data_IF_097004451204
#
_entry.id   IF_097004451204
#
_cell.length_a   1.000
_cell.length_b   1.000
_cell.length_c   1.000
_cell.angle_alpha   90.00
_cell.angle_beta   90.00
_cell.angle_gamma   90.00
#
_symmetry.space_group_name_H-M   'P 1'
#
loop_
_entity.id
_entity.type
_entity.pdbx_description
1 polymer ?
#
# COMPACT_ATOMS: atom_id res chain seq x y z
N UNK A 1 9.96 -19.63 -21.39
CA UNK A 1 9.16 -18.32 -21.07
C UNK A 1 7.43 -18.55 -20.85
N UNK A 2 7.22 -18.88 -19.64
CA UNK A 2 5.71 -18.95 -19.58
C UNK A 2 4.79 -17.58 -20.48
N UNK A 3 3.63 -18.28 -21.01
CA UNK A 3 3.11 -17.41 -21.84
C UNK A 3 1.18 -18.29 -21.93
N UNK A 4 1.07 -19.41 -20.94
CA UNK A 4 -0.28 -19.95 -20.94
C UNK A 4 -0.97 -19.32 -19.91
N UNK A 5 -2.30 -19.72 -19.76
CA UNK A 5 -3.40 -19.03 -18.62
C UNK A 5 -2.69 -19.07 -17.11
N UNK A 6 -3.69 -18.21 -16.12
CA UNK A 6 -3.05 -18.08 -15.06
C UNK A 6 -3.49 -19.62 -14.38
N UNK A 7 -4.76 -20.39 -15.41
CA UNK A 7 -5.21 -21.68 -14.38
C UNK A 7 -4.23 -23.00 -15.16
N UNK A 8 -3.28 -22.74 -15.98
CA UNK A 8 -1.82 -23.89 -16.62
C UNK A 8 -0.81 -23.67 -15.80
N UNK A 9 -0.95 -22.31 -14.91
CA UNK A 9 0.60 -22.02 -14.26
C UNK A 9 1.08 -22.88 -13.20
N UNK A 10 0.18 -23.65 -12.55
CA UNK A 10 0.89 -24.60 -11.31
C UNK A 10 1.34 -26.05 -12.24
N UNK A 11 0.39 -26.24 -12.87
CA UNK A 11 1.29 -27.65 -13.58
C UNK A 11 1.88 -26.95 -14.05
N UNK A 12 2.81 -26.18 -15.01
CA UNK A 12 3.67 -25.82 -15.12
C UNK A 12 4.87 -25.61 -14.67
N UNK A 13 4.68 -25.08 -13.39
CA UNK A 13 5.63 -23.89 -12.85
C UNK A 13 6.17 -25.39 -12.04
N UNK A 14 4.91 -26.67 -11.50
CA UNK A 14 5.57 -27.81 -10.79
C UNK A 14 6.36 -28.42 -12.07
N UNK A 15 6.09 -28.90 -13.33
CA UNK A 15 6.94 -29.38 -14.28
C UNK A 15 8.53 -28.70 -14.46
N UNK A 16 7.97 -27.55 -14.52
CA UNK A 16 10.01 -26.54 -14.81
C UNK A 16 10.31 -27.07 -13.31
N UNK A 17 10.15 -26.74 -12.25
CA UNK A 17 10.71 -27.00 -10.79
C UNK A 17 11.65 -28.39 -11.08
N UNK A 18 10.73 -29.45 -10.62
CA UNK A 18 11.21 -30.85 -11.15
C UNK A 18 12.06 -31.14 -12.17
N UNK A 19 11.96 -30.46 -13.18
CA UNK A 19 12.82 -30.68 -14.60
C UNK A 19 14.18 -30.03 -14.37
N UNK A 20 14.30 -28.82 -13.59
CA UNK A 20 15.34 -28.13 -13.65
C UNK A 20 16.05 -27.96 -12.29
N UNK A 21 15.33 -29.20 -11.29
CA UNK A 21 15.61 -29.63 -9.60
C UNK A 21 15.74 -28.37 -8.97
N UNK A 22 14.83 -26.90 -9.10
CA UNK A 22 15.01 -26.12 -8.74
C UNK A 22 14.28 -26.34 -6.94
N UNK A 23 15.40 -25.99 -5.90
CA UNK A 23 15.05 -26.33 -4.64
C UNK A 23 15.02 -24.51 -3.84
N UNK A 24 14.81 -23.69 -4.38
CA UNK A 24 14.40 -22.19 -4.12
C UNK A 24 13.32 -21.43 -4.28
N UNK A 25 12.12 -21.06 -4.22
CA UNK A 25 11.34 -19.94 -5.04
C UNK A 25 12.08 -18.29 -4.48
N UNK A 26 12.26 -17.52 -5.17
CA UNK A 26 12.43 -16.55 -4.40
C UNK A 26 11.12 -15.28 -5.53
N UNK A 27 10.57 -14.75 -4.31
CA UNK A 27 9.24 -13.45 -5.25
C UNK A 27 9.17 -12.65 -4.15
N UNK A 28 8.88 -11.04 -5.16
CA UNK A 28 8.60 -10.22 -4.54
C UNK A 28 6.98 -9.91 -4.58
N UNK A 29 6.42 -9.97 -2.88
CA UNK A 29 4.95 -10.01 -2.41
C UNK A 29 4.63 -11.58 -2.52
N UNK A 30 3.65 -11.73 -1.83
CA UNK A 30 3.26 -13.21 -1.53
C UNK A 30 1.72 -13.17 -1.98
N UNK A 31 1.08 -12.03 -2.39
CA UNK A 31 -0.53 -12.55 -2.92
C UNK A 31 -1.06 -11.88 -3.86
N UNK A 32 -0.35 -11.88 -5.03
CA UNK A 32 -0.04 -11.85 -6.18
C UNK A 32 -0.61 -13.03 -6.95
N UNK A 33 -1.85 -13.26 -8.03
CA UNK A 33 -2.23 -14.44 -8.11
C UNK A 33 -0.98 -15.92 -8.59
N UNK A 34 -0.35 -14.92 -9.67
CA UNK A 34 1.07 -16.20 -10.00
C UNK A 34 1.54 -16.63 -8.88
N UNK A 35 1.84 -15.78 -8.04
CA UNK A 35 2.80 -16.32 -6.85
C UNK A 35 2.20 -16.94 -6.03
N UNK A 36 0.80 -16.50 -5.57
CA UNK A 36 0.23 -17.30 -4.52
C UNK A 36 0.27 -19.21 -5.10
N UNK A 37 -0.72 -19.02 -6.51
CA UNK A 37 -0.44 -20.29 -6.98
C UNK A 37 1.02 -21.15 -7.41
N UNK A 38 2.15 -20.10 -7.73
CA UNK A 38 3.96 -20.93 -7.43
C UNK A 38 4.19 -21.16 -5.72
N UNK A 39 3.97 -20.38 -4.88
CA UNK A 39 3.82 -20.84 -3.60
C UNK A 39 3.24 -22.28 -3.19
N UNK A 40 1.92 -22.15 -3.36
CA UNK A 40 1.25 -23.31 -2.81
C UNK A 40 1.57 -24.68 -3.54
N UNK A 41 1.57 -24.89 -4.79
CA UNK A 41 2.54 -25.30 -6.08
C UNK A 41 3.53 -26.44 -5.36
N UNK A 42 4.62 -25.20 -5.36
CA UNK A 42 5.85 -25.66 -5.24
C UNK A 42 6.38 -25.79 -3.79
N UNK A 43 5.64 -25.49 -2.78
CA UNK A 43 5.77 -25.50 -1.16
C UNK A 43 5.40 -27.04 -1.34
N UNK A 44 4.33 -27.69 -1.52
CA UNK A 44 3.56 -28.73 -1.36
C UNK A 44 4.61 -29.55 -1.99
N UNK A 45 5.71 -29.35 -2.97
CA UNK A 45 6.57 -30.16 -3.63
C UNK A 45 7.98 -30.29 -2.47
N UNK A 46 8.04 -29.36 -1.54
CA UNK A 46 9.47 -29.34 -1.01
C UNK A 46 10.28 -28.55 -1.44
N UNK A 47 9.72 -27.28 -1.87
CA UNK A 47 10.63 -26.04 -2.34
C UNK A 47 10.78 -25.26 -1.66
N UNK A 48 11.86 -24.76 -1.08
CA UNK A 48 12.12 -23.25 -0.28
C UNK A 48 11.30 -22.25 -0.91
N UNK A 49 10.44 -21.21 0.49
CA UNK A 49 9.80 -20.81 0.00
C UNK A 49 10.67 -19.08 0.72
N UNK A 50 10.86 -18.66 0.14
CA UNK A 50 11.54 -16.54 0.20
C UNK A 50 10.66 -16.00 -0.37
N UNK A 51 9.88 -15.05 0.38
CA UNK A 51 9.09 -13.77 0.10
C UNK A 51 9.99 -12.27 0.80
N UNK A 52 9.89 -11.71 -0.71
CA UNK A 52 11.23 -10.43 -0.64
C UNK A 52 9.87 -9.35 -0.29
N UNK A 53 9.59 -7.85 0.19
CA UNK A 53 8.85 -7.00 0.25
C UNK A 53 9.66 -5.98 0.53
N UNK A 54 9.04 -4.63 0.64
CA UNK A 54 9.68 -3.60 1.55
C UNK A 54 10.03 -3.33 2.39
N UNK A 55 11.18 -3.21 2.86
CA UNK A 55 11.29 -2.97 4.82
C UNK A 55 9.97 -2.53 5.79
N UNK A 56 10.15 -2.94 6.63
CA UNK A 56 9.32 -2.12 8.13
C UNK A 56 9.51 -0.90 8.12
N UNK A 57 11.41 -0.43 7.69
CA UNK A 57 11.97 0.32 8.29
C UNK A 57 12.86 0.76 6.72
N UNK A 58 12.20 1.55 5.81
CA UNK A 58 12.72 2.22 4.74
C UNK A 58 13.71 3.40 4.71
N UNK A 59 14.14 3.97 3.66
CA UNK A 59 14.36 3.10 2.92
C UNK A 59 15.55 2.19 2.72
N UNK A 60 15.97 1.58 3.55
CA UNK A 60 17.44 1.09 3.67
C UNK A 60 17.08 -0.28 3.90
N UNK A 61 16.04 -1.11 3.93
CA UNK A 61 16.06 -2.58 4.15
C UNK A 61 14.74 -3.05 3.05
N UNK A 62 15.02 -3.66 2.83
CA UNK A 62 13.63 -5.15 2.07
C UNK A 62 13.62 -6.41 2.85
N UNK A 63 12.41 -6.79 3.06
CA UNK A 63 12.35 -8.02 4.25
C UNK A 63 12.49 -9.34 2.97
N UNK A 64 13.07 -10.40 3.91
CA UNK A 64 13.19 -11.86 3.28
C UNK A 64 12.60 -12.59 4.15
N UNK A 65 11.20 -13.32 3.89
CA UNK A 65 10.74 -14.34 4.54
C UNK A 65 9.92 -15.60 3.83
N UNK A 66 10.57 -16.56 5.03
CA UNK A 66 9.88 -17.69 4.85
C UNK A 66 8.62 -17.90 4.84
N UNK A 67 7.89 -18.00 3.58
CA UNK A 67 6.83 -18.70 3.52
C UNK A 67 5.82 -17.66 3.29
N UNK A 68 5.65 -16.34 3.91
CA UNK A 68 4.78 -15.01 3.89
C UNK A 68 5.37 -13.77 4.45
N UNK A 69 4.57 -13.08 3.46
CA UNK A 69 5.26 -11.57 4.72
C UNK A 69 4.34 -10.87 4.80
N UNK A 70 4.22 -10.10 5.52
CA UNK A 70 3.41 -8.85 6.19
C UNK A 70 2.01 -9.89 7.03
N UNK A 71 1.04 -9.99 6.45
CA UNK A 71 -0.25 -10.57 7.23
C UNK A 71 0.18 -11.86 6.95
N UNK A 72 0.81 -12.72 6.05
CA UNK A 72 1.44 -13.82 6.32
C UNK A 72 2.47 -14.18 6.71
N UNK A 73 2.73 -13.65 7.51
CA UNK A 73 4.12 -13.21 8.05
C UNK A 73 4.25 -13.87 9.61
N UNK A 74 5.41 -14.91 9.59
CA UNK A 74 5.47 -15.69 10.90
C UNK A 74 5.80 -14.24 12.16
N UNK A 75 6.22 -13.67 11.78
CA UNK A 75 6.69 -12.44 12.82
C UNK A 75 5.01 -12.01 13.31
N UNK A 76 3.60 -12.22 12.72
CA UNK A 76 2.21 -11.62 13.62
C UNK A 76 2.10 -12.62 14.31
N UNK A 77 2.34 -14.07 14.50
CA UNK A 77 2.41 -15.02 15.65
C UNK A 77 3.42 -14.91 16.66
N UNK A 78 4.22 -13.74 16.64
CA UNK A 78 5.37 -13.69 17.25
C UNK A 78 5.22 -12.30 18.55
N UNK A 79 4.89 -13.35 19.62
CA UNK A 79 4.49 -12.35 20.61
C UNK A 79 5.81 -11.65 21.38
N UNK A 80 5.66 -10.21 21.97
CA UNK A 80 6.64 -9.21 22.00
C UNK A 80 7.51 -10.06 23.24
N UNK A 81 6.76 -9.98 24.51
CA UNK A 81 7.37 -11.25 25.35
C UNK A 81 8.38 -12.29 25.20
N UNK A 82 8.11 -12.91 24.08
CA UNK A 82 8.77 -14.11 23.48
C UNK A 82 10.14 -13.70 22.94
N UNK A 83 10.54 -12.20 22.83
CA UNK A 83 12.10 -11.89 22.39
C UNK A 83 12.62 -11.44 23.65
N UNK A 84 13.46 -12.57 23.77
CA UNK A 84 14.64 -12.84 24.60
C UNK A 84 15.55 -11.90 24.87
N UNK A 85 15.91 -11.72 23.57
CA UNK A 85 17.42 -11.32 23.09
C UNK A 85 17.14 -10.41 22.14
N UNK A 86 17.51 -8.91 22.06
CA UNK A 86 17.61 -8.40 20.81
C UNK A 86 19.11 -8.22 19.83
N UNK A 87 19.34 -8.98 18.93
CA UNK A 87 20.15 -8.46 18.21
C UNK A 87 21.11 -6.79 18.52
N UNK A 88 21.83 -7.03 18.15
CA UNK A 88 22.84 -5.57 18.50
C UNK A 88 22.39 -5.04 16.75
N UNK A 89 22.07 -3.71 17.06
CA UNK A 89 21.76 -3.25 15.49
C UNK A 89 22.97 -2.76 14.42
N UNK A 90 22.49 -3.35 13.36
CA UNK A 90 23.95 -3.19 12.44
C UNK A 90 24.78 -1.98 12.54
N UNK A 91 25.47 -2.05 12.58
CA UNK A 91 26.57 -0.62 12.41
C UNK A 91 26.74 -0.37 11.27
N UNK A 92 26.76 -0.88 9.84
CA UNK A 92 27.43 -0.68 8.60
C UNK A 92 25.98 -1.03 7.85
N UNK A 93 25.16 -0.15 8.14
CA UNK A 93 24.07 0.69 7.08
C UNK A 93 24.52 0.96 6.10
N UNK A 94 23.92 0.73 4.96
CA UNK A 94 23.98 1.30 3.46
C UNK A 94 23.09 2.25 3.22
N UNK A 95 23.25 3.64 3.70
CA UNK A 95 22.56 4.99 3.99
C UNK A 95 21.87 4.58 2.23
N UNK A 96 20.84 4.86 1.90
CA UNK A 96 20.05 4.92 0.21
C UNK A 96 19.83 6.28 0.66
N UNK A 97 20.21 6.73 -0.55
CA UNK A 97 19.87 8.07 -0.77
C UNK A 97 18.38 8.10 -2.14
N UNK A 98 17.37 8.19 -1.70
CA UNK A 98 16.51 8.13 -2.99
C UNK A 98 16.31 9.67 -3.57
N UNK A 99 15.87 9.35 -4.79
CA UNK A 99 16.30 9.67 -5.92
C UNK A 99 14.66 9.93 -6.84
N UNK A 100 14.17 11.13 -6.83
CA UNK A 100 12.60 11.25 -7.20
C UNK A 100 13.10 10.25 -8.81
N UNK A 101 13.91 11.37 -9.25
CA UNK A 101 14.71 10.88 -11.40
C UNK A 101 15.10 9.65 -11.44
N UNK A 102 15.45 8.84 -10.53
CA UNK A 102 15.45 7.60 -10.66
C UNK A 102 14.55 6.82 -10.31
N UNK A 103 13.67 7.25 -9.66
CA UNK A 103 12.36 6.27 -9.21
C UNK A 103 11.41 6.49 -10.32
N UNK A 104 11.55 7.99 -10.91
CA UNK A 104 10.44 7.98 -11.79
C UNK A 104 11.04 7.40 -13.46
N UNK A 105 12.79 7.59 -13.47
CA UNK A 105 12.92 7.03 -14.43
C UNK A 105 12.62 5.22 -14.50
N UNK A 106 13.06 4.39 -13.22
CA UNK A 106 13.01 3.22 -13.21
C UNK A 106 11.73 2.69 -14.06
N UNK A 107 10.66 3.57 -13.32
CA UNK A 107 8.69 2.84 -13.45
C UNK A 107 9.07 3.55 -15.23
N UNK A 108 8.98 4.45 -15.49
CA UNK A 108 9.07 4.82 -17.01
C UNK A 108 9.46 3.66 -17.65
N UNK A 109 10.79 3.01 -17.60
CA UNK A 109 11.51 2.13 -18.35
C UNK A 109 11.05 0.82 -18.11
N UNK A 110 10.18 0.39 -16.69
CA UNK A 110 9.86 -0.70 -16.72
C UNK A 110 8.34 -0.77 -17.25
N UNK A 111 7.42 0.61 -17.10
CA UNK A 111 5.93 0.62 -18.09
C UNK A 111 6.52 0.26 -19.53
N UNK A 112 7.66 1.12 -20.25
CA UNK A 112 7.59 0.91 -21.18
C UNK A 112 7.78 -0.58 -22.04
N UNK A 113 8.75 -1.06 -21.09
CA UNK A 113 9.01 -2.33 -21.33
C UNK A 113 7.67 -3.35 -21.57
N UNK A 114 7.27 -3.44 -20.35
CA UNK A 114 5.89 -4.55 -20.17
C UNK A 114 5.05 -3.82 -21.34
N UNK A 115 4.69 -2.57 -21.40
CA UNK A 115 3.95 -2.15 -23.19
C UNK A 115 4.37 -2.76 -24.16
N UNK A 116 5.60 -2.97 -24.84
CA UNK A 116 5.81 -3.39 -25.79
C UNK A 116 5.77 -5.08 -25.30
N UNK A 117 5.94 -5.40 -24.44
CA UNK A 117 6.25 -6.80 -24.24
C UNK A 117 4.68 -7.33 -24.14
N UNK A 118 4.03 -7.09 -23.86
CA UNK A 118 2.28 -6.88 -23.80
C UNK A 118 1.96 -8.14 -24.70
N UNK A 119 2.04 -7.75 -25.99
CA UNK A 119 1.41 -8.77 -27.46
C UNK A 119 1.93 -10.29 -26.80
N UNK A 120 3.47 -10.44 -26.57
CA UNK A 120 3.92 -11.57 -26.08
C UNK A 120 3.07 -12.34 -25.16
N UNK A 121 2.85 -12.07 -24.31
CA UNK A 121 1.72 -12.69 -23.13
C UNK A 121 0.21 -12.30 -23.37
N UNK A 122 -0.79 -12.73 -24.56
CA UNK A 122 -1.81 -12.28 -24.56
C UNK A 122 -2.69 -13.11 -23.66
N UNK A 123 -2.30 -13.77 -22.79
CA UNK A 123 -3.28 -13.96 -21.57
C UNK A 123 -2.63 -14.14 -19.79
N UNK A 124 -1.97 -13.56 -20.32
CA UNK A 124 -1.14 -12.63 -18.85
C UNK A 124 -2.00 -11.64 -17.98
N UNK A 125 -2.98 -12.22 -17.31
CA UNK A 125 -3.48 -12.12 -15.95
C UNK A 125 -2.87 -10.78 -15.15
N UNK A 126 -2.95 -9.65 -15.14
CA UNK A 126 -2.49 -8.41 -14.64
C UNK A 126 -3.04 -8.24 -12.88
N UNK A 127 -2.28 -8.01 -11.85
CA UNK A 127 -2.43 -8.18 -10.95
C UNK A 127 -2.91 -7.02 -10.50
N UNK A 128 -2.87 -5.31 -11.30
CA UNK A 128 -3.37 -4.45 -10.99
C UNK A 128 -4.68 -4.42 -11.84
N UNK A 129 -5.30 -3.35 -10.97
CA UNK A 129 -6.88 -3.04 -11.21
C UNK A 129 -6.93 -2.76 -12.28
N UNK A 130 -6.09 -1.53 -13.01
CA UNK A 130 -6.21 -1.11 -14.19
C UNK A 130 -4.91 -1.64 -15.28
N UNK A 131 -5.61 -0.87 -16.78
CA UNK A 131 -3.91 -1.47 -17.51
C UNK A 131 -3.78 -0.26 -17.99
N UNK A 132 -2.06 -0.58 -18.40
CA UNK A 132 -1.17 0.33 -18.37
C UNK A 132 -2.09 1.87 -19.12
N UNK A 133 -2.65 2.12 -20.42
CA UNK A 133 -3.78 3.40 -20.56
C UNK A 133 -4.20 3.71 -19.18
N UNK A 134 -5.30 3.29 -18.59
CA UNK A 134 -5.99 3.95 -17.35
C UNK A 134 -4.85 4.24 -16.52
N UNK A 135 -3.98 3.68 -16.22
CA UNK A 135 -2.92 4.12 -15.25
C UNK A 135 -2.30 5.14 -15.77
N UNK A 136 -1.58 5.23 -16.75
CA UNK A 136 -1.42 6.48 -17.60
C UNK A 136 -2.22 7.83 -17.37
N UNK A 137 -3.58 7.32 -17.99
CA UNK A 137 -4.40 8.41 -18.07
C UNK A 137 -4.60 9.12 -16.49
N UNK A 138 -4.85 8.27 -15.53
CA UNK A 138 -4.78 9.06 -13.81
C UNK A 138 -3.84 9.48 -13.81
N UNK A 139 -2.69 9.12 -13.88
CA UNK A 139 -1.04 9.70 -13.21
C UNK A 139 -0.98 11.17 -14.26
N UNK A 140 -1.39 11.24 -15.88
CA UNK A 140 -1.82 12.58 -16.26
C UNK A 140 -2.91 13.57 -15.39
N UNK A 141 -3.94 13.26 -15.59
CA UNK A 141 -4.75 13.85 -14.98
C UNK A 141 -4.15 14.22 -13.60
N UNK A 142 -3.56 13.46 -13.33
CA UNK A 142 -2.76 14.01 -11.22
C UNK A 142 -1.47 15.00 -11.85
N UNK A 143 -0.87 14.58 -12.62
CA UNK A 143 -0.09 15.73 -12.88
C UNK A 143 -0.67 17.16 -13.29
N UNK A 144 -2.04 17.20 -14.37
CA UNK A 144 -2.14 18.48 -14.85
C UNK A 144 -3.03 19.37 -13.36
N UNK A 145 -3.11 18.22 -12.69
CA UNK A 145 -4.38 18.75 -11.07
C UNK A 145 -3.51 18.91 -10.27
N UNK A 146 -2.23 18.58 -10.10
CA UNK A 146 -1.23 19.39 -8.74
C UNK A 146 -1.16 20.30 -8.46
N UNK A 147 -0.97 21.63 -9.33
CA UNK A 147 -1.12 22.89 -8.68
C UNK A 147 -2.74 22.92 -7.38
N UNK A 148 -3.43 21.95 -8.46
CA UNK A 148 -4.80 22.68 -7.56
C UNK A 148 -4.85 21.30 -6.26
N UNK A 149 -4.44 20.00 -6.16
CA UNK A 149 -4.50 19.41 -5.43
C UNK A 149 -3.54 20.08 -3.79
N UNK A 150 -2.09 21.25 -4.24
CA UNK A 150 -1.66 21.64 -3.44
C UNK A 150 -1.91 22.76 -2.89
N UNK A 151 -3.26 23.49 -3.75
CA UNK A 151 -3.75 24.63 -3.06
C UNK A 151 -5.11 24.12 -1.93
N UNK A 152 -5.38 23.26 -2.44
CA UNK A 152 -6.36 22.39 -1.35
C UNK A 152 -5.70 22.06 -0.69
N UNK A 153 -4.60 21.28 -0.45
CA UNK A 153 -3.90 20.71 1.17
C UNK A 153 -3.42 22.07 1.99
N UNK A 154 -2.94 23.01 1.12
CA UNK A 154 -2.62 24.12 1.82
C UNK A 154 -3.68 25.07 2.06
N UNK A 155 -4.51 24.86 1.96
CA UNK A 155 -5.98 25.62 2.66
C UNK A 155 -6.55 24.88 3.85
N UNK A 156 -6.49 22.93 3.76
CA UNK A 156 -6.56 22.56 4.82
C UNK A 156 -6.02 22.36 5.76
N UNK A 157 -4.80 22.13 5.44
CA UNK A 157 -3.58 22.53 6.79
C UNK A 157 -3.84 23.83 7.43
N UNK A 158 -3.93 25.04 6.28
CA UNK A 158 -4.22 26.33 7.06
C UNK A 158 -5.36 26.19 8.04
N UNK A 159 -6.64 25.59 7.85
CA UNK A 159 -7.47 25.97 8.38
C UNK A 159 -7.46 24.67 9.99
N UNK A 160 -6.83 23.69 9.37
CA UNK A 160 -6.22 23.15 11.03
C UNK A 160 -5.85 23.82 12.22
N UNK A 161 -4.92 24.36 11.55
CA UNK A 161 -3.91 25.43 12.37
C UNK A 161 -4.90 26.25 12.68
N UNK A 162 -5.57 27.15 12.07
CA UNK A 162 -6.23 28.58 12.49
C UNK A 162 -7.38 27.82 13.25
N UNK A 163 -7.76 26.71 13.69
CA UNK A 163 -8.96 26.18 14.43
C UNK A 163 -8.28 25.88 15.53
N UNK A 164 -6.76 26.14 15.91
CA UNK A 164 -6.28 25.35 16.79
C UNK A 164 -7.25 24.19 18.70
N UNK A 165 -7.02 23.50 17.19
CA UNK A 165 -8.36 22.00 18.20
C UNK A 165 -7.34 21.25 17.90
N UNK A 166 -6.94 19.96 19.06
CA UNK A 166 -6.57 18.87 18.64
C UNK A 166 -7.14 17.81 17.33
N UNK A 167 -5.96 17.21 16.79
CA UNK A 167 -6.78 16.03 15.65
C UNK A 167 -6.60 15.09 16.19
N UNK A 168 -7.22 13.90 15.20
CA UNK A 168 -6.83 12.80 15.18
C UNK A 168 -7.06 12.26 13.66
N UNK A 169 -5.68 11.68 13.18
CA UNK A 169 -5.11 11.46 12.05
C UNK A 169 -5.34 10.49 11.45
N UNK A 170 -6.18 9.99 10.24
CA UNK A 170 -6.22 8.54 9.59
C UNK A 170 -5.43 8.59 8.45
N UNK A 171 -4.98 7.50 8.78
CA UNK A 171 -3.78 6.77 6.99
C UNK A 171 -4.59 6.62 6.30
N UNK A 172 -4.72 6.91 4.94
CA UNK A 172 -5.53 5.95 3.62
C UNK A 172 -3.85 5.10 3.53
N UNK A 173 -4.37 4.44 2.84
CA UNK A 173 -3.60 3.26 2.28
C UNK A 173 -4.37 3.03 0.63
N UNK A 174 -3.59 2.79 -0.52
CA UNK A 174 -4.14 2.60 -1.84
C UNK A 174 -5.11 1.46 -1.71
N UNK A 175 -6.50 1.86 -2.77
CA UNK A 175 -7.82 1.31 -2.95
C UNK A 175 -7.14 -0.45 -3.46
N UNK A 176 -6.35 -0.48 -4.16
CA UNK A 176 -5.06 -1.98 -4.70
C UNK A 176 -4.56 -2.69 -3.88
N UNK A 177 -4.87 -2.39 -2.78
CA UNK A 177 -3.49 -2.84 -1.70
C UNK A 177 -4.46 -4.08 -1.12
N UNK A 178 -2.88 -5.25 -0.87
CA UNK A 178 -3.38 -6.39 -1.10
C UNK A 178 -3.87 -6.49 0.68
N UNK A 179 -2.93 -5.52 1.33
CA UNK A 179 -3.10 -5.49 2.92
C UNK A 179 -4.78 -4.93 3.07
N UNK A 180 -5.19 -4.12 2.40
CA UNK A 180 -7.10 -4.02 2.72
C UNK A 180 -7.79 -5.54 2.01
N UNK A 181 -7.55 -6.00 0.62
CA UNK A 181 -8.16 -6.80 -0.01
C UNK A 181 -8.46 -8.33 1.33
N UNK A 182 -6.86 -8.05 1.61
CA UNK A 182 -6.67 -9.53 1.97
C UNK A 182 -6.72 -9.92 3.76
N UNK A 183 -5.79 -8.88 4.13
CA UNK A 183 -5.49 -8.57 5.49
C UNK A 183 -6.17 -7.77 6.23
N UNK A 184 -7.49 -7.61 6.19
CA UNK A 184 -8.75 -6.52 6.93
C UNK A 184 -9.68 -6.89 6.97
N UNK A 185 -10.52 -6.98 8.05
CA UNK A 185 -12.09 -7.02 7.72
C UNK A 185 -12.92 -5.35 7.10
N UNK A 186 -12.01 -4.96 6.53
CA UNK A 186 -12.92 -3.46 5.28
C UNK A 186 -12.92 -4.25 4.21
N UNK A 187 -13.84 -4.27 3.78
CA UNK A 187 -14.59 -4.17 2.46
C UNK A 187 -13.96 -3.60 0.83
N UNK A 188 -13.19 -2.30 1.82
CA UNK A 188 -12.86 -1.42 0.75
C UNK A 188 -12.22 -0.06 1.49
N UNK A 189 -11.50 0.83 1.16
CA UNK A 189 -11.10 1.82 1.81
C UNK A 189 -12.08 3.34 1.96
N UNK A 190 -13.14 2.95 1.28
CA UNK A 190 -14.53 3.69 1.43
C UNK A 190 -15.15 3.34 2.25
N UNK A 191 -15.31 2.20 2.89
CA UNK A 191 -16.14 1.39 4.15
C UNK A 191 -15.05 1.85 5.45
N UNK A 192 -13.85 1.73 5.10
CA UNK A 192 -13.06 2.07 6.19
C UNK A 192 -13.15 4.02 6.51
N UNK A 193 -12.43 4.66 5.50
CA UNK A 193 -13.61 6.12 5.86
C UNK A 193 -14.82 6.10 6.69
N UNK A 194 -15.63 5.56 6.31
CA UNK A 194 -17.34 5.65 6.38
C UNK A 194 -16.69 5.24 7.91
N UNK A 195 -16.40 3.95 8.52
CA UNK A 195 -16.20 4.02 9.77
C UNK A 195 -15.42 4.59 10.64
N UNK A 196 -14.72 5.46 9.97
CA UNK A 196 -13.80 6.22 10.83
C UNK A 196 -14.86 7.32 10.92
N UNK A 197 -15.52 7.89 10.03
CA UNK A 197 -16.29 8.93 10.54
C UNK A 197 -17.90 8.61 11.77
N UNK A 198 -18.66 7.78 10.95
CA UNK A 198 -19.18 7.27 12.00
C UNK A 198 -18.81 7.32 13.42
N UNK A 199 -17.61 6.23 13.94
CA UNK A 199 -16.85 6.02 15.58
C UNK A 199 -16.26 7.31 15.88
N UNK A 200 -16.35 8.64 15.47
CA UNK A 200 -15.58 9.60 15.47
C UNK A 200 -16.89 10.53 15.90
N UNK A 201 -17.88 10.54 15.24
CA UNK A 201 -18.94 11.28 15.51
C UNK A 201 -20.12 10.58 16.35
N UNK A 202 -20.28 9.16 16.99
CA UNK A 202 -20.74 8.76 18.08
C UNK A 202 -19.63 9.33 19.50
N UNK A 203 -18.40 9.34 19.37
CA UNK A 203 -17.56 8.95 20.35
C UNK A 203 -17.81 10.42 21.30
N UNK A 204 -18.70 11.44 20.50
CA UNK A 204 -19.60 12.70 21.38
C UNK A 204 -18.04 13.41 21.92
N UNK A 205 -17.15 13.34 21.18
CA UNK A 205 -15.79 14.53 20.92
C UNK A 205 -16.62 15.65 20.13
N UNK A 206 -16.62 16.86 21.01
CA UNK A 206 -17.14 17.97 19.80
C UNK A 206 -15.98 19.36 19.77
N UNK A 207 -14.36 18.90 20.54
CA UNK A 207 -13.20 19.74 20.57
C UNK A 207 -12.06 19.35 19.91
N UNK A 208 -12.42 17.79 19.01
CA UNK A 208 -10.87 17.37 18.34
C UNK A 208 -11.52 17.26 16.89
N UNK A 209 -10.63 17.61 16.06
CA UNK A 209 -10.87 17.12 14.02
C UNK A 209 -10.65 15.73 13.87
N UNK A 210 -11.08 15.68 12.43
CA UNK A 210 -10.63 14.29 12.06
C UNK A 210 -9.89 14.92 11.11
N UNK A 211 -8.66 14.20 10.51
CA UNK A 211 -7.85 14.59 9.35
C UNK A 211 -7.54 13.33 8.87
N UNK A 212 -8.03 13.40 7.24
CA UNK A 212 -7.56 12.08 6.48
C UNK A 212 -6.03 12.48 5.99
N UNK A 213 -5.02 11.63 5.79
CA UNK A 213 -4.04 11.85 4.89
C UNK A 213 -3.83 10.57 3.90
N UNK A 214 -4.04 11.12 2.39
CA UNK A 214 -3.70 10.52 1.43
C UNK A 214 -2.85 9.68 1.61
N UNK A 215 -2.56 8.91 0.59
CA UNK A 215 -1.34 7.95 0.23
C UNK A 215 -0.67 8.63 -0.91
N UNK A 216 0.98 8.86 -1.04
CA UNK A 216 1.42 9.72 -2.01
C UNK A 216 1.48 9.16 -3.29
N UNK A 217 1.15 7.57 -3.02
CA UNK A 217 1.13 7.13 -4.71
C UNK A 217 -0.15 6.77 -5.27
N UNK A 218 -1.25 7.26 -4.14
CA UNK A 218 -2.28 7.43 -4.56
C UNK A 218 -3.11 7.78 -6.01
N UNK A 219 -3.48 7.20 -7.22
CA UNK A 219 -3.67 7.40 -8.54
C UNK A 219 -5.14 8.02 -8.48
N UNK A 220 -6.05 7.96 -7.82
CA UNK A 220 -7.14 8.95 -7.57
C UNK A 220 -8.08 7.94 -8.68
N UNK A 221 -7.98 6.45 -8.47
CA UNK A 221 -9.29 5.70 -8.85
C UNK A 221 -10.69 6.07 -8.13
N UNK A 222 -10.05 5.78 -6.95
CA UNK A 222 -11.17 6.60 -6.36
C UNK A 222 -11.47 8.03 -5.60
N UNK A 223 -12.13 8.81 -5.87
CA UNK A 223 -12.36 10.26 -5.52
C UNK A 223 -12.76 10.49 -4.21
N UNK A 224 -11.20 9.68 -3.13
CA UNK A 224 -11.60 9.76 -1.57
C UNK A 224 -11.82 11.06 -1.31
N UNK A 225 -11.83 12.14 -1.96
CA UNK A 225 -11.96 13.44 -1.37
C UNK A 225 -13.71 13.72 -1.56
N UNK A 226 -14.27 13.37 -2.53
CA UNK A 226 -15.78 13.51 -2.50
C UNK A 226 -16.48 12.36 -1.02
N UNK A 227 -15.82 10.95 -1.14
CA UNK A 227 -16.40 10.39 -0.48
C UNK A 227 -16.12 10.83 0.86
N UNK A 228 -15.20 11.16 1.62
CA UNK A 228 -14.70 12.20 2.88
C UNK A 228 -15.70 13.02 3.01
N UNK A 229 -15.91 14.00 2.30
CA UNK A 229 -16.88 15.07 2.45
C UNK A 229 -18.57 14.72 2.22
N UNK A 230 -18.93 13.60 1.67
CA UNK A 230 -20.34 13.33 1.30
C UNK A 230 -20.49 12.63 2.50
N UNK A 231 -19.41 11.63 3.18
CA UNK A 231 -19.70 11.14 4.53
C UNK A 231 -19.83 11.81 5.63
N UNK A 232 -18.98 12.97 5.84
CA UNK A 232 -18.73 14.09 6.79
C UNK A 232 -19.93 15.21 6.71
N UNK A 233 -20.76 15.18 5.56
CA UNK A 233 -22.33 15.98 5.32
C UNK A 233 -23.20 15.51 6.03
N UNK A 234 -23.16 13.60 5.90
CA UNK A 234 -24.14 13.13 6.29
C UNK A 234 -24.34 12.81 7.63
N UNK A 235 -22.58 12.99 8.37
CA UNK A 235 -22.60 12.67 10.25
C UNK A 235 -22.61 14.35 10.76
N UNK A 236 -23.00 15.25 9.99
CA UNK A 236 -22.72 16.70 10.30
C UNK A 236 -21.68 17.74 10.66
N UNK A 237 -20.48 16.98 9.93
CA UNK A 237 -19.18 17.28 10.44
C UNK A 237 -18.15 17.95 9.40
N UNK A 238 -19.06 18.27 8.71
CA UNK A 238 -17.74 19.28 7.35
C UNK A 238 -17.59 20.09 7.40
N UNK A 239 -16.96 20.62 9.30
CA UNK A 239 -16.48 21.82 9.85
C UNK A 239 -15.33 20.98 10.31
N UNK A 240 -15.36 19.57 10.56
CA UNK A 240 -14.66 19.31 11.25
C UNK A 240 -13.48 17.80 10.96
N UNK A 241 -14.35 17.37 9.70
CA UNK A 241 -13.16 16.38 8.92
C UNK A 241 -12.64 17.31 7.72
N UNK A 242 -11.20 17.09 7.81
CA UNK A 242 -10.24 17.61 6.94
C UNK A 242 -9.64 16.90 5.77
N UNK A 243 -9.45 16.89 4.64
CA UNK A 243 -8.74 15.80 3.76
C UNK A 243 -7.26 16.60 3.22
N UNK A 244 -6.39 16.10 3.55
CA UNK A 244 -4.79 16.55 3.13
C UNK A 244 -4.47 15.45 2.31
N UNK A 245 -4.19 16.08 0.74
CA UNK A 245 -4.06 15.44 -0.12
C UNK A 245 -2.44 15.17 -0.68
N UNK A 246 -1.60 16.07 -0.48
CA UNK A 246 -0.74 16.11 -0.14
C UNK A 246 1.02 16.44 0.47
N UNK A 247 1.50 16.73 0.58
CA UNK A 247 2.52 17.16 1.87
C UNK A 247 2.99 16.05 2.44
N UNK A 248 3.91 16.51 3.42
CA UNK A 248 4.84 14.95 4.59
C UNK A 248 3.92 14.86 5.63
N UNK A 249 4.20 13.59 5.76
CA UNK A 249 3.08 12.51 6.64
C UNK A 249 4.35 13.60 8.14
N UNK A 250 5.46 13.08 8.56
CA UNK A 250 5.51 13.65 9.61
C UNK A 250 5.40 14.48 10.29
N UNK A 251 5.24 15.90 10.22
CA UNK A 251 4.77 17.12 10.71
C UNK A 251 3.49 17.34 11.13
N UNK A 252 2.45 16.02 10.37
CA UNK A 252 0.95 15.79 10.83
C UNK A 252 1.18 14.72 11.79
N UNK A 253 1.63 14.22 12.01
CA UNK A 253 1.99 12.78 13.25
C UNK A 253 2.48 13.55 14.22
N UNK A 254 3.72 14.56 14.66
CA UNK A 254 3.64 15.14 15.69
C UNK A 254 3.19 15.99 15.96
N UNK A 255 1.83 16.34 15.43
CA UNK A 255 1.12 17.33 16.14
C UNK A 255 -0.61 16.76 16.28
N UNK A 256 -0.79 15.28 16.02
CA UNK A 256 -1.70 14.58 16.10
C UNK A 256 -1.79 14.14 17.42
N UNK A 257 -3.21 13.94 17.73
CA UNK A 257 -3.55 13.82 19.06
C UNK A 257 -3.29 11.69 19.12
N UNK A 258 -3.90 11.26 18.25
CA UNK A 258 -4.13 9.95 17.66
C UNK A 258 -3.71 9.54 16.13
N UNK A 259 -3.19 8.23 15.73
CA UNK A 259 -3.03 7.75 14.34
C UNK A 259 -4.13 6.50 14.20
N UNK A 260 -4.39 6.54 13.20
CA UNK A 260 -5.56 5.09 12.79
C UNK A 260 -4.93 4.92 11.74
N UNK A 261 -4.50 3.42 10.92
CA UNK A 261 -4.34 3.25 9.98
C UNK A 261 -5.44 1.38 10.27
N UNK A 262 -5.09 1.03 9.03
CA UNK A 262 -5.25 -0.21 8.85
C UNK A 262 -4.31 -1.12 9.23
N UNK A 263 -3.01 -1.14 8.02
CA UNK A 263 -1.92 -1.89 8.77
C UNK A 263 -0.94 -0.84 7.91
N UNK A 264 -0.93 0.36 7.53
CA UNK A 264 -0.05 1.08 6.76
C UNK A 264 1.46 1.27 7.98
N UNK A 265 2.55 1.12 7.50
CA UNK A 265 3.86 0.90 7.43
C UNK A 265 4.03 2.66 7.62
N UNK A 266 3.39 3.55 7.77
CA UNK A 266 3.12 4.76 7.16
C UNK A 266 4.15 5.69 8.99
#
# INVERSE_FOLDING_TARGET
MYRRSLAEWPVWIAEYASREGVTDLICYGDCRAYHRAAIDTLEAAGVTIHVLEEGYLRPNWITCESGGVNGNSILAEIELDDVTEMPPVPTDETKLHPSTLRYCLAGFIYYTASFFSSALFPRWENHRDLDIFGESALWLERLFTWPLRRWRTEKALKAIDDAERPFHLVLLQLNGDSQIKVHSDFQSIRHFIAYCIEEFAASGNHESLLVFKNHPLDNGIVDLRRIIRDEATRHGLEQRVFFVETGKLVPLLEQALSATAINSTA
#
